data_IF_708009083206
#
_entry.id   IF_708009083206
#
_cell.length_a   1.000
_cell.length_b   1.000
_cell.length_c   1.000
_cell.angle_alpha   90.00
_cell.angle_beta   90.00
_cell.angle_gamma   90.00
#
_symmetry.space_group_name_H-M   'P 1'
#
loop_
_entity.id
_entity.type
_entity.pdbx_description
1 polymer ?
#
# COMPACT_ATOMS: atom_id res chain seq x y z
N UNK A 1 -2.46 6.33 -14.61
CA UNK A 1 -3.76 6.40 -15.19
C UNK A 1 -4.47 6.28 -16.16
N UNK A 2 -3.39 6.28 -17.27
CA UNK A 2 -3.62 5.79 -18.56
C UNK A 2 -4.02 4.51 -18.83
N UNK A 3 -2.94 3.77 -17.74
CA UNK A 3 -3.00 2.33 -18.09
C UNK A 3 -4.66 1.80 -17.47
N UNK A 4 -5.21 2.76 -16.48
CA UNK A 4 -6.72 2.30 -16.02
C UNK A 4 -7.35 2.55 -16.56
N UNK A 5 -7.23 3.56 -17.74
CA UNK A 5 -8.91 3.71 -18.46
C UNK A 5 -8.28 2.97 -19.77
N UNK A 6 -7.00 2.40 -20.38
CA UNK A 6 -7.31 1.28 -21.34
C UNK A 6 -7.61 0.39 -20.76
N UNK A 7 -7.90 0.00 -19.70
CA UNK A 7 -8.58 -1.28 -18.66
C UNK A 7 -10.27 -1.34 -19.16
N UNK A 8 -10.74 -0.26 -19.40
CA UNK A 8 -11.99 -0.17 -19.09
C UNK A 8 -12.43 1.64 -19.06
N UNK A 9 -13.54 1.86 -19.39
CA UNK A 9 -13.95 3.26 -19.83
C UNK A 9 -14.54 3.57 -17.72
N UNK A 10 -15.36 2.71 -17.13
CA UNK A 10 -15.34 3.15 -16.33
C UNK A 10 -14.15 2.72 -14.99
N UNK A 11 -13.64 2.10 -15.19
CA UNK A 11 -12.17 1.68 -14.31
C UNK A 11 -11.34 3.17 -13.58
N UNK A 12 -11.82 4.09 -14.00
CA UNK A 12 -11.18 4.88 -13.43
C UNK A 12 -12.20 5.63 -12.60
N UNK A 13 -13.36 5.57 -12.72
CA UNK A 13 -14.06 5.92 -11.70
C UNK A 13 -14.66 5.35 -9.96
N UNK A 14 -13.89 3.98 -11.03
CA UNK A 14 -14.09 2.87 -9.45
C UNK A 14 -12.60 3.11 -8.49
N UNK A 15 -11.84 3.63 -9.00
CA UNK A 15 -10.39 4.10 -8.77
C UNK A 15 -10.09 5.53 -8.22
N UNK A 16 -9.22 6.19 -8.93
CA UNK A 16 -8.75 7.66 -8.46
C UNK A 16 -9.62 8.80 -9.24
N UNK A 17 -10.99 8.53 -9.68
CA UNK A 17 -11.74 9.41 -9.61
C UNK A 17 -13.29 8.99 -9.10
N UNK A 18 -13.39 8.24 -7.78
CA UNK A 18 -14.06 7.97 -7.43
C UNK A 18 -14.84 9.41 -6.52
N UNK A 19 -16.12 9.56 -6.52
CA UNK A 19 -17.01 10.50 -6.26
C UNK A 19 -17.54 10.15 -4.91
N UNK A 20 -17.59 9.03 -4.56
CA UNK A 20 -18.41 7.94 -2.95
C UNK A 20 -18.06 8.94 -1.67
N UNK A 21 -18.90 9.58 -0.90
CA UNK A 21 -18.89 10.18 -0.20
C UNK A 21 -18.72 12.00 -0.13
N UNK A 22 -18.61 12.18 -1.74
CA UNK A 22 -18.84 14.02 -1.91
C UNK A 22 -20.15 14.30 -2.53
N UNK A 23 -20.93 15.18 -1.93
CA UNK A 23 -21.88 16.26 -2.26
C UNK A 23 -21.55 17.17 -3.01
N UNK A 24 -21.55 17.03 -4.75
CA UNK A 24 -21.25 18.63 -5.16
C UNK A 24 -22.63 19.49 -4.57
N UNK A 25 -21.95 20.64 -4.16
CA UNK A 25 -23.09 21.75 -3.62
C UNK A 25 -23.45 22.70 -4.86
N UNK A 26 -22.98 22.20 -5.70
CA UNK A 26 -23.92 23.06 -6.79
C UNK A 26 -25.15 22.15 -7.26
N UNK A 27 -25.24 21.32 -6.61
CA UNK A 27 -26.54 20.03 -7.60
C UNK A 27 -27.16 19.56 -6.43
N UNK A 28 -26.47 19.23 -5.05
CA UNK A 28 -26.88 18.63 -4.11
C UNK A 28 -27.10 16.85 -4.08
N UNK A 29 -26.02 16.44 -5.05
CA UNK A 29 -25.64 15.13 -5.54
C UNK A 29 -24.66 14.75 -5.77
N UNK A 30 -24.04 13.31 -5.41
CA UNK A 30 -22.90 12.62 -5.54
C UNK A 30 -22.54 12.61 -7.23
N UNK A 31 -21.51 13.54 -6.96
CA UNK A 31 -20.98 14.09 -9.09
C UNK A 31 -20.81 12.23 -9.54
N UNK A 32 -20.82 12.35 -10.77
CA UNK A 32 -20.25 11.24 -11.72
C UNK A 32 -18.93 10.86 -11.25
N UNK A 33 -18.09 11.94 -11.43
CA UNK A 33 -16.55 11.37 -11.01
C UNK A 33 -16.14 12.98 -10.48
N UNK A 34 -14.58 12.65 -10.26
CA UNK A 34 -14.23 13.92 -9.26
C UNK A 34 -13.04 13.48 -9.60
N UNK A 35 -11.89 14.73 -9.84
CA UNK A 35 -10.48 14.70 -9.34
C UNK A 35 -10.09 15.63 -7.95
N UNK A 36 -9.55 14.55 -7.35
CA UNK A 36 -8.69 15.57 -5.68
C UNK A 36 -7.42 15.79 -5.80
N UNK A 37 -7.75 17.30 -5.67
CA UNK A 37 -6.38 17.54 -5.03
C UNK A 37 -6.49 17.64 -3.63
N UNK A 38 -4.87 17.59 -3.50
CA UNK A 38 -4.12 17.25 -1.77
C UNK A 38 -3.00 18.04 -1.66
N UNK A 39 -3.40 19.08 -1.07
CA UNK A 39 -1.67 20.43 -0.60
C UNK A 39 -0.62 19.46 -0.01
N UNK A 40 0.57 19.68 -0.70
CA UNK A 40 1.59 19.21 -0.67
C UNK A 40 3.05 20.34 0.49
N UNK A 41 2.98 21.39 0.24
CA UNK A 41 3.42 22.68 0.60
C UNK A 41 2.58 22.82 1.78
N UNK A 42 3.54 23.55 3.03
CA UNK A 42 2.47 24.43 4.12
C UNK A 42 2.21 25.20 3.38
N UNK A 43 2.51 26.24 3.21
CA UNK A 43 1.94 28.08 2.52
C UNK A 43 0.47 27.22 1.41
N UNK A 44 0.60 26.38 1.02
CA UNK A 44 -0.77 26.16 -0.04
C UNK A 44 -0.36 26.29 -1.33
N UNK A 45 0.70 26.37 -2.09
CA UNK A 45 0.46 26.66 -3.11
C UNK A 45 1.09 25.39 -4.18
N UNK A 46 1.38 24.32 -3.29
CA UNK A 46 1.34 23.44 -4.57
C UNK A 46 0.02 22.25 -3.86
N UNK A 47 -0.19 21.77 -4.91
CA UNK A 47 -1.25 20.93 -5.00
C UNK A 47 -1.25 19.65 -6.12
N UNK A 48 -1.19 18.85 -5.30
CA UNK A 48 -0.81 17.50 -6.34
C UNK A 48 -2.28 16.20 -6.68
N UNK A 49 -1.94 15.91 -7.90
CA UNK A 49 -3.25 15.14 -8.30
C UNK A 49 -3.59 13.60 -7.27
N UNK A 50 -4.36 13.53 -6.80
CA UNK A 50 -4.65 12.31 -6.00
C UNK A 50 -4.78 10.86 -6.76
N UNK A 51 -3.83 10.08 -6.71
CA UNK A 51 -4.29 8.67 -7.90
C UNK A 51 -3.50 9.12 -9.07
N UNK A 52 -2.81 10.26 -9.52
CA UNK A 52 -3.08 10.57 -11.19
C UNK A 52 -1.57 9.86 -11.49
N UNK A 53 -0.78 8.99 -10.66
CA UNK A 53 0.40 8.57 -11.19
C UNK A 53 0.88 8.26 -12.42
N UNK A 54 1.27 8.60 -13.34
CA UNK A 54 1.62 8.32 -14.49
C UNK A 54 2.64 8.38 -15.36
N UNK A 55 3.12 7.54 -16.33
CA UNK A 55 3.78 7.55 -17.23
C UNK A 55 4.14 8.26 -18.68
N UNK A 56 2.67 9.11 -18.89
CA UNK A 56 2.62 9.59 -19.84
C UNK A 56 3.72 11.17 -20.14
N UNK A 57 4.04 11.54 -21.59
CA UNK A 57 5.18 12.43 -21.94
C UNK A 57 4.26 13.67 -21.30
N UNK A 58 5.35 14.74 -20.68
CA UNK A 58 5.01 15.76 -19.94
C UNK A 58 4.06 16.88 -21.07
N UNK A 59 4.03 17.06 -22.24
CA UNK A 59 3.09 17.26 -23.07
C UNK A 59 1.40 17.01 -22.92
N UNK A 60 1.60 15.89 -22.52
CA UNK A 60 0.19 15.17 -22.87
C UNK A 60 0.00 14.74 -21.27
N UNK A 61 0.63 14.89 -20.38
CA UNK A 61 0.32 15.28 -19.27
C UNK A 61 -0.36 16.44 -18.88
N UNK A 62 -0.14 17.60 -19.49
CA UNK A 62 -0.97 19.23 -19.68
C UNK A 62 -1.84 19.14 -20.20
N UNK A 63 -2.13 18.43 -21.22
CA UNK A 63 -3.41 18.37 -21.72
C UNK A 63 -4.47 17.58 -21.25
N UNK A 64 -4.22 16.43 -20.72
CA UNK A 64 -4.89 16.08 -19.74
C UNK A 64 -5.35 16.71 -18.46
N UNK A 65 -4.94 17.55 -17.84
CA UNK A 65 -4.66 18.07 -16.56
C UNK A 65 -5.76 19.44 -17.03
N UNK A 66 -5.46 20.26 -18.40
CA UNK A 66 -6.35 21.19 -18.70
C UNK A 66 -7.74 20.91 -19.18
N UNK A 67 -8.05 19.46 -19.33
CA UNK A 67 -9.45 18.86 -19.39
C UNK A 67 -10.36 19.01 -18.55
N UNK A 68 -9.22 19.20 -16.85
CA UNK A 68 -10.06 18.80 -15.75
C UNK A 68 -11.16 20.20 -15.42
N UNK A 69 -12.73 20.32 -15.07
CA UNK A 69 -12.92 21.49 -14.57
C UNK A 69 -12.25 21.95 -13.45
N UNK A 70 -12.23 23.32 -13.86
CA UNK A 70 -11.30 24.13 -12.53
C UNK A 70 -9.78 24.01 -12.74
N UNK A 71 -9.14 23.11 -13.28
CA UNK A 71 -7.41 23.14 -13.81
C UNK A 71 -7.23 23.76 -15.40
N UNK A 72 -8.28 24.37 -15.81
CA UNK A 72 -8.02 24.78 -17.75
C UNK A 72 -6.72 25.58 -17.94
N UNK A 73 -6.38 26.79 -16.77
CA UNK A 73 -5.59 27.01 -16.95
C UNK A 73 -4.29 26.73 -15.57
N UNK A 74 -4.21 25.51 -15.04
CA UNK A 74 -3.61 25.45 -14.13
C UNK A 74 -2.10 25.16 -14.73
N UNK A 75 -0.68 25.44 -14.17
CA UNK A 75 0.50 25.84 -13.84
C UNK A 75 0.91 24.19 -13.50
N UNK A 76 1.60 23.56 -14.60
CA UNK A 76 1.81 22.41 -13.43
C UNK A 76 3.35 22.51 -13.58
N UNK A 77 3.84 22.92 -12.00
CA UNK A 77 5.43 23.11 -11.12
C UNK A 77 6.29 21.60 -11.47
N UNK A 78 5.61 20.68 -11.36
CA UNK A 78 6.06 19.35 -11.44
C UNK A 78 5.04 18.03 -11.69
N UNK A 79 5.69 17.44 -13.24
CA UNK A 79 4.88 16.69 -13.81
C UNK A 79 4.88 15.34 -13.25
N UNK A 80 4.04 14.88 -13.51
CA UNK A 80 3.99 13.24 -13.05
C UNK A 80 5.31 12.34 -13.49
N UNK A 81 5.88 11.69 -12.95
CA UNK A 81 6.32 10.19 -13.25
C UNK A 81 6.15 8.72 -12.76
N UNK A 82 6.27 7.57 -13.69
CA UNK A 82 6.32 6.42 -12.85
C UNK A 82 7.27 6.15 -12.51
N UNK A 83 7.57 6.16 -11.24
CA UNK A 83 8.80 6.44 -10.69
C UNK A 83 9.18 4.53 -10.68
N UNK A 84 10.84 3.96 -11.03
CA UNK A 84 11.17 2.95 -11.11
C UNK A 84 11.45 2.35 -9.83
N UNK A 85 10.70 1.57 -8.71
CA UNK A 85 10.62 0.76 -7.99
C UNK A 85 11.89 -0.54 -8.25
N UNK A 86 13.12 -0.16 -7.32
CA UNK A 86 13.78 -1.16 -7.08
C UNK A 86 13.42 -2.05 -6.09
N UNK A 87 12.72 -3.17 -5.94
CA UNK A 87 12.56 -4.66 -5.29
C UNK A 87 13.30 -5.48 -5.62
N UNK A 88 13.17 -6.71 -4.73
CA UNK A 88 13.71 -8.07 -4.62
C UNK A 88 12.72 -8.99 -5.26
N UNK A 89 13.00 -10.10 -5.95
CA UNK A 89 11.40 -11.13 -6.21
C UNK A 89 11.48 -11.60 -4.67
N UNK A 90 10.66 -11.37 -3.83
CA UNK A 90 10.73 -11.76 -2.66
C UNK A 90 10.22 -12.93 -2.30
N UNK A 91 9.07 -13.89 -3.44
CA UNK A 91 8.85 -15.40 -3.03
C UNK A 91 9.69 -15.78 -3.21
N UNK A 92 11.15 -15.52 -4.19
CA UNK A 92 12.03 -16.71 -4.32
C UNK A 92 13.56 -16.14 -3.18
N UNK A 93 13.56 -15.27 -2.83
CA UNK A 93 14.44 -14.72 -1.85
C UNK A 93 14.64 -14.62 -0.51
N UNK A 94 13.52 -14.04 -0.26
CA UNK A 94 13.10 -14.07 1.36
C UNK A 94 12.46 -14.98 1.29
N UNK A 95 12.45 -15.21 3.72
CA UNK A 95 11.29 -15.94 4.24
C UNK A 95 10.82 -14.81 5.12
N UNK A 96 9.44 -16.08 5.71
CA UNK A 96 8.52 -14.48 6.16
C UNK A 96 9.43 -13.79 7.27
N UNK A 97 10.39 -14.13 7.85
CA UNK A 97 11.01 -13.62 8.98
C UNK A 97 11.60 -12.41 8.22
N UNK A 98 11.66 -12.21 6.64
CA UNK A 98 12.29 -11.10 6.27
C UNK A 98 14.29 -11.59 5.87
N UNK A 99 14.52 -12.58 6.39
CA UNK A 99 15.68 -12.97 6.04
C UNK A 99 15.95 -13.58 4.42
N UNK A 100 17.07 -13.26 3.96
CA UNK A 100 17.55 -13.76 2.50
C UNK A 100 17.66 -15.61 3.07
N UNK A 101 17.25 -16.38 2.35
CA UNK A 101 17.24 -17.70 1.53
C UNK A 101 18.25 -18.44 1.65
N UNK A 102 19.30 -17.32 1.43
CA UNK A 102 20.22 -18.22 0.65
C UNK A 102 21.40 -16.99 1.73
N UNK A 103 21.43 -16.42 2.07
CA UNK A 103 22.73 -15.31 2.96
C UNK A 103 22.15 -15.65 4.24
N UNK A 104 21.87 -16.46 5.44
CA UNK A 104 21.68 -16.96 6.39
C UNK A 104 22.13 -15.12 7.35
N UNK A 105 21.32 -15.03 8.12
CA UNK A 105 21.32 -13.32 8.94
C UNK A 105 21.60 -12.29 8.26
N UNK A 106 21.28 -12.32 6.99
CA UNK A 106 20.99 -10.81 5.69
C UNK A 106 19.66 -10.22 6.20
N UNK A 107 19.08 -9.21 6.61
CA UNK A 107 17.67 -8.97 5.99
C UNK A 107 17.36 -8.35 5.54
N UNK A 108 16.04 -8.33 4.69
CA UNK A 108 15.76 -6.97 3.49
C UNK A 108 14.22 -6.42 4.43
N UNK A 109 14.29 -5.20 4.03
CA UNK A 109 12.78 -4.42 4.75
C UNK A 109 12.36 -3.06 3.74
N UNK A 110 11.80 -2.86 4.13
CA UNK A 110 11.10 -1.63 3.28
C UNK A 110 10.72 -1.85 1.66
N UNK A 111 10.96 -1.06 0.54
CA UNK A 111 10.01 -0.86 -0.75
C UNK A 111 11.50 -2.28 -1.47
N UNK A 112 12.49 -2.30 -0.68
CA UNK A 112 13.57 -3.23 -1.13
C UNK A 112 13.10 -4.94 -1.08
N UNK A 113 12.31 -5.14 0.13
CA UNK A 113 11.59 -6.46 0.31
C UNK A 113 10.57 -6.74 -0.52
N UNK A 114 9.89 -5.60 -1.05
CA UNK A 114 8.88 -5.33 -1.88
C UNK A 114 7.29 -5.53 -1.10
N UNK A 115 7.41 -4.38 -0.61
CA UNK A 115 6.13 -3.50 0.08
C UNK A 115 6.21 -2.55 -0.54
N UNK A 116 4.76 -1.64 -0.64
CA UNK A 116 4.69 -0.55 -0.71
C UNK A 116 3.99 -0.01 0.04
N UNK A 117 4.66 1.64 0.33
CA UNK A 117 4.12 2.43 1.58
C UNK A 117 4.67 3.14 2.75
N UNK A 118 4.84 4.11 3.41
CA UNK A 118 5.39 4.03 4.47
C UNK A 118 5.41 2.96 5.62
N UNK A 119 3.93 3.30 5.99
CA UNK A 119 3.94 2.15 6.97
C UNK A 119 4.46 0.83 6.84
N UNK A 120 3.99 0.20 5.82
CA UNK A 120 4.62 -1.29 5.01
C UNK A 120 5.95 -1.18 5.59
N UNK A 121 6.82 -0.29 4.96
CA UNK A 121 8.25 -0.24 4.63
C UNK A 121 9.01 -0.05 6.80
N UNK A 122 8.23 0.87 7.60
CA UNK A 122 8.31 0.79 8.63
C UNK A 122 7.85 -0.53 9.50
N UNK A 123 6.94 -1.41 9.08
CA UNK A 123 6.29 -2.18 9.71
C UNK A 123 7.68 -3.44 9.39
N UNK A 124 7.97 -3.69 8.42
CA UNK A 124 8.96 -4.28 7.86
C UNK A 124 10.54 -4.25 8.31
N UNK A 125 10.62 -2.60 8.35
CA UNK A 125 11.85 -2.44 9.14
C UNK A 125 11.95 -2.97 10.86
N UNK A 126 10.82 -2.65 11.41
CA UNK A 126 10.57 -3.02 12.76
C UNK A 126 11.18 -4.71 12.76
N UNK A 127 10.05 -5.47 11.64
CA UNK A 127 10.45 -7.14 11.88
C UNK A 127 11.73 -7.59 11.71
N UNK A 128 12.38 -6.82 10.46
CA UNK A 128 14.03 -7.01 10.08
C UNK A 128 14.68 -7.18 11.45
N UNK A 129 14.53 -5.66 11.79
CA UNK A 129 15.40 -5.27 12.90
C UNK A 129 15.42 -6.40 14.45
N UNK A 130 13.76 -6.68 14.61
CA UNK A 130 13.96 -7.63 16.01
C UNK A 130 14.60 -9.36 15.30
N UNK A 131 14.36 -9.30 14.05
CA UNK A 131 14.92 -10.59 14.00
C UNK A 131 16.44 -10.61 13.98
N UNK A 132 17.07 -9.79 13.29
CA UNK A 132 18.51 -9.56 13.29
C UNK A 132 18.84 -9.17 14.68
N UNK A 133 18.46 -8.52 15.65
CA UNK A 133 18.63 -8.72 16.84
C UNK A 133 18.27 -9.68 17.82
N UNK A 134 17.31 -10.91 16.91
CA UNK A 134 17.15 -11.96 18.30
C UNK A 134 18.46 -12.86 17.67
N UNK A 135 18.85 -13.15 16.33
CA UNK A 135 19.77 -13.52 15.79
C UNK A 135 21.39 -13.30 16.56
N UNK A 136 21.52 -11.89 16.49
CA UNK A 136 22.71 -11.34 17.00
C UNK A 136 22.86 -12.09 18.92
N UNK A 137 21.68 -12.27 18.94
CA UNK A 137 21.44 -12.71 20.68
C UNK A 137 21.40 -14.17 21.11
N UNK A 138 22.03 -14.93 19.95
CA UNK A 138 21.43 -16.82 19.28
C UNK A 138 20.19 -16.69 19.84
N UNK A 139 19.40 -16.23 19.77
CA UNK A 139 17.63 -16.21 19.42
C UNK A 139 16.98 -16.96 18.31
N UNK A 140 16.13 -17.77 17.56
CA UNK A 140 15.80 -18.00 16.70
C UNK A 140 14.65 -16.53 15.97
N UNK A 141 14.86 -16.51 14.64
CA UNK A 141 13.63 -15.28 14.41
C UNK A 141 12.24 -15.91 14.33
N UNK A 142 11.28 -14.55 14.46
CA UNK A 142 9.94 -14.79 15.22
C UNK A 142 9.40 -14.14 13.76
N UNK A 143 8.03 -14.47 13.66
CA UNK A 143 6.99 -13.93 12.43
C UNK A 143 5.74 -13.81 13.28
N UNK A 144 4.61 -12.21 13.20
CA UNK A 144 3.69 -11.94 13.33
C UNK A 144 2.37 -13.51 13.35
N UNK A 145 1.18 -13.67 13.99
CA UNK A 145 0.44 -14.18 13.22
C UNK A 145 0.01 -13.67 11.84
N UNK A 146 -0.55 -14.47 10.97
CA UNK A 146 -1.57 -14.25 9.96
C UNK A 146 -2.85 -13.73 10.08
N UNK A 147 -3.72 -13.44 11.35
CA UNK A 147 -4.10 -12.38 11.53
C UNK A 147 -4.10 -11.30 11.44
N UNK A 148 -2.62 -10.86 12.27
CA UNK A 148 -2.19 -9.62 11.90
C UNK A 148 -1.71 -9.26 10.69
N UNK A 149 -2.15 -7.30 10.23
CA UNK A 149 -1.60 -7.51 9.08
C UNK A 149 -0.14 -7.53 8.71
N UNK A 150 0.96 -7.47 9.52
CA UNK A 150 2.18 -7.41 9.53
C UNK A 150 2.63 -8.95 9.00
N UNK A 151 1.71 -9.71 9.16
CA UNK A 151 2.14 -11.58 9.47
C UNK A 151 1.62 -11.35 8.53
N UNK A 152 0.20 -11.24 8.01
CA UNK A 152 0.22 -11.62 6.50
C UNK A 152 0.44 -10.83 5.39
N UNK A 153 1.19 -9.80 5.89
CA UNK A 153 1.98 -9.12 4.63
C UNK A 153 3.37 -10.03 4.37
N UNK A 154 4.07 -10.11 5.44
CA UNK A 154 5.15 -10.86 5.15
C UNK A 154 5.13 -12.32 4.64
N UNK A 155 4.22 -12.86 5.26
CA UNK A 155 3.60 -14.15 4.57
C UNK A 155 3.38 -13.93 2.92
N UNK A 156 2.84 -13.31 2.52
CA UNK A 156 2.15 -13.41 1.31
C UNK A 156 3.78 -13.14 0.26
N UNK A 157 4.92 -11.95 1.05
CA UNK A 157 6.27 -11.51 0.47
C UNK A 157 7.01 -12.88 0.49
N UNK A 158 6.75 -13.80 1.31
CA UNK A 158 7.09 -15.04 1.24
C UNK A 158 6.61 -16.60 0.34
N UNK A 159 5.34 -16.36 -0.30
CA UNK A 159 4.44 -17.29 -0.13
C UNK A 159 3.91 -16.88 -1.93
N UNK A 160 3.65 -15.40 -2.32
CA UNK A 160 2.94 -14.75 -3.62
C UNK A 160 4.10 -15.90 -5.05
N UNK A 161 2.98 -15.38 -5.88
CA UNK A 161 3.36 -16.00 -6.94
C UNK A 161 4.73 -15.11 -7.90
N UNK A 162 6.25 -16.09 -7.88
CA UNK A 162 7.16 -15.63 -8.15
C UNK A 162 7.69 -14.75 -9.16
N UNK A 163 6.99 -15.36 -10.72
CA UNK A 163 7.09 -15.02 -12.04
C UNK A 163 6.37 -13.58 -12.04
N UNK A 164 5.21 -13.05 -11.17
CA UNK A 164 4.87 -12.05 -11.68
C UNK A 164 4.56 -11.07 -10.45
N UNK A 165 5.45 -11.56 -9.28
CA UNK A 165 5.53 -10.53 -7.90
C UNK A 165 5.60 -9.10 -8.41
N UNK A 166 4.69 -8.66 -7.57
CA UNK A 166 4.61 -6.93 -7.84
C UNK A 166 4.58 -6.61 -6.10
N UNK A 167 5.27 -5.18 -5.82
CA UNK A 167 4.90 -4.91 -4.56
C UNK A 167 3.30 -4.64 -4.08
N UNK A 168 3.43 -5.20 -2.54
CA UNK A 168 2.33 -5.42 -1.89
C UNK A 168 2.16 -3.91 -0.83
N UNK A 169 1.29 -3.82 -0.81
CA UNK A 169 0.45 -2.67 0.53
C UNK A 169 -0.43 -3.48 1.24
N UNK A 170 -0.51 -2.67 2.46
CA UNK A 170 -1.61 -3.25 3.80
C UNK A 170 -3.06 -3.56 2.59
N UNK A 171 -4.06 -4.61 3.31
CA UNK A 171 -4.82 -4.48 2.66
C UNK A 171 -5.91 -5.92 3.37
N UNK A 172 -7.14 -5.70 3.18
CA UNK A 172 -7.76 -6.59 4.12
C UNK A 172 -7.95 -8.06 3.24
N UNK A 173 -7.26 -8.30 1.75
CA UNK A 173 -7.17 -9.79 1.48
C UNK A 173 -5.58 -10.28 2.12
N UNK A 174 -5.16 -9.69 2.77
CA UNK A 174 -4.34 -10.48 2.84
C UNK A 174 -4.27 -11.67 4.25
N UNK A 175 -5.30 -10.76 4.94
CA UNK A 175 -5.55 -11.46 6.32
C UNK A 175 -6.52 -12.86 6.30
N UNK A 176 -6.73 -13.49 6.82
CA UNK A 176 -7.86 -14.46 6.87
C UNK A 176 -8.98 -13.78 7.08
N UNK A 177 -10.18 -14.65 6.32
CA UNK A 177 -11.54 -14.34 5.83
C UNK A 177 -12.17 -14.10 7.40
N UNK A 178 -13.12 -13.48 7.77
CA UNK A 178 -14.00 -13.93 8.62
C UNK A 178 -15.31 -14.79 8.07
N UNK A 179 -16.02 -15.39 8.31
CA UNK A 179 -16.82 -16.73 8.30
C UNK A 179 -18.51 -15.89 8.79
N UNK A 180 -19.30 -16.24 7.84
CA UNK A 180 -20.55 -15.61 8.16
C UNK A 180 -21.32 -14.44 7.07
N UNK A 181 -22.42 -13.69 7.28
CA UNK A 181 -23.03 -12.96 6.16
C UNK A 181 -22.78 -11.73 7.29
N UNK A 182 -21.69 -10.93 6.91
CA UNK A 182 -21.97 -9.74 7.99
C UNK A 182 -21.44 -8.38 6.63
N UNK A 183 -22.22 -7.11 7.82
CA UNK A 183 -22.06 -6.08 7.08
C UNK A 183 -20.34 -5.87 6.41
N UNK A 184 -19.93 -5.15 5.33
CA UNK A 184 -18.58 -4.92 5.53
C UNK A 184 -17.78 -4.26 6.23
N UNK A 185 -18.85 -2.96 6.67
CA UNK A 185 -17.61 -2.32 7.88
C UNK A 185 -17.54 -3.14 9.09
N UNK A 186 -18.64 -3.57 9.67
CA UNK A 186 -18.58 -4.82 10.61
C UNK A 186 -17.87 -5.86 10.50
N UNK A 187 -17.08 -6.09 9.43
CA UNK A 187 -16.02 -7.50 9.00
C UNK A 187 -15.00 -6.99 8.79
N UNK A 188 -14.42 -5.79 8.51
CA UNK A 188 -13.42 -5.16 8.20
C UNK A 188 -13.17 -4.71 9.90
N UNK A 189 -13.74 -3.86 11.13
CA UNK A 189 -13.44 -3.81 11.96
C UNK A 189 -13.42 -5.23 13.18
N UNK A 190 -14.17 -6.16 12.77
CA UNK A 190 -13.84 -7.63 13.71
C UNK A 190 -12.50 -7.98 13.22
N UNK A 191 -12.39 -8.38 12.12
CA UNK A 191 -11.03 -8.02 11.29
C UNK A 191 -9.79 -7.49 12.18
N UNK A 192 -10.07 -6.43 12.28
CA UNK A 192 -9.06 -5.65 12.84
C UNK A 192 -9.06 -5.89 14.50
N UNK A 193 -9.94 -5.93 15.32
CA UNK A 193 -10.24 -6.46 16.64
C UNK A 193 -9.04 -7.65 17.08
N UNK A 194 -9.23 -8.98 16.07
CA UNK A 194 -8.68 -9.95 16.04
C UNK A 194 -7.53 -9.42 15.51
N UNK A 195 -7.16 -9.03 14.97
CA UNK A 195 -5.65 -8.86 14.25
C UNK A 195 -4.70 -8.16 15.18
N UNK A 196 -5.26 -7.10 15.88
CA UNK A 196 -4.97 -6.53 16.90
C UNK A 196 -4.02 -7.17 18.30
N UNK A 197 -5.45 -7.71 18.49
CA UNK A 197 -5.43 -8.93 19.77
C UNK A 197 -4.40 -9.86 19.58
N UNK A 198 -4.21 -10.68 18.04
CA UNK A 198 -3.30 -11.51 17.72
C UNK A 198 -1.98 -10.89 17.62
N UNK A 199 -1.81 -10.13 17.46
CA UNK A 199 -0.14 -9.32 17.36
C UNK A 199 -0.24 -8.86 18.39
N UNK A 200 -1.21 -8.37 19.38
CA UNK A 200 -0.55 -8.29 20.70
C UNK A 200 0.11 -9.22 21.56
N UNK A 201 -0.87 -10.09 21.31
CA UNK A 201 -0.40 -11.51 22.19
C UNK A 201 0.96 -11.69 21.76
N UNK A 202 1.22 -11.99 20.63
CA UNK A 202 2.43 -12.76 20.03
C UNK A 202 3.44 -11.59 20.15
N UNK A 203 3.36 -10.04 20.40
CA UNK A 203 4.42 -9.49 21.04
C UNK A 203 4.59 -9.30 22.30
N UNK A 204 3.80 -9.81 23.59
CA UNK A 204 3.78 -9.90 24.55
C UNK A 204 5.13 -11.09 24.61
N UNK A 205 4.33 -12.00 24.19
CA UNK A 205 5.42 -13.58 24.01
C UNK A 205 6.85 -13.36 23.87
N UNK A 206 6.96 -12.68 22.62
CA UNK A 206 8.33 -12.45 21.96
C UNK A 206 9.03 -11.43 22.85
N UNK A 207 8.45 -10.21 23.60
CA UNK A 207 9.21 -9.32 24.31
C UNK A 207 9.31 -9.82 26.03
N UNK A 208 9.00 -10.76 26.31
CA UNK A 208 8.97 -11.44 27.70
C UNK A 208 10.01 -12.56 27.64
N UNK A 209 10.63 -13.21 26.36
CA UNK A 209 11.16 -14.00 26.46
C UNK A 209 12.68 -13.63 25.65
#
# INVERSE_FOLDING_TARGET
IEELARRGYLTPVFGPLRPVGIIDPRTGKEPFAVVQLRQEDREGRLWSLVGFQTGLKWPDQKKVVQTIPGLENAEIVRYGVMHRNTYLNAPKLIRETLELRDVPGVFVAGVLAGVEGYIESAATGFLAGLNAGRMALGLPPVVPPPESMLGALVRFLATAEPENFQPMSANWGLVPPLEGKMDKRAKREAMFRRGLSAFQAWFSEVWQG
#
